data_IF_751178891429
#
_entry.id   IF_751178891429
#
_cell.length_a   1.000
_cell.length_b   1.000
_cell.length_c   1.000
_cell.angle_alpha   90.00
_cell.angle_beta   90.00
_cell.angle_gamma   90.00
#
_symmetry.space_group_name_H-M   'P 1'
#
loop_
_entity.id
_entity.type
_entity.pdbx_description
1 polymer ?
#
# COMPACT_ATOMS: atom_id res chain seq x y z
N UNK A 1 -8.21 39.25 50.17
CA UNK A 1 -8.36 39.18 49.03
C UNK A 1 -7.78 39.37 47.72
N UNK A 2 -6.35 40.01 48.12
CA UNK A 2 -5.46 39.77 47.04
C UNK A 2 -4.94 38.05 46.70
N UNK A 3 -4.73 37.59 48.14
CA UNK A 3 -4.11 36.30 47.78
C UNK A 3 -5.29 35.34 47.03
N UNK A 4 -6.21 35.40 47.44
CA UNK A 4 -7.22 34.52 46.80
C UNK A 4 -7.31 34.98 45.07
N UNK A 5 -7.28 36.02 44.58
CA UNK A 5 -7.03 36.66 43.04
C UNK A 5 -5.72 36.13 42.67
N UNK A 6 -4.84 36.47 43.40
CA UNK A 6 -3.54 35.74 42.63
C UNK A 6 -3.47 34.01 42.73
N UNK A 7 -4.16 33.35 43.25
CA UNK A 7 -4.16 31.60 43.23
C UNK A 7 -5.13 31.99 42.35
N UNK A 8 -6.13 32.24 41.84
CA UNK A 8 -6.91 32.44 40.54
C UNK A 8 -5.91 32.23 39.60
N UNK A 9 -5.95 33.63 39.24
CA UNK A 9 -5.07 34.17 38.12
C UNK A 9 -3.98 32.76 37.92
N UNK A 10 -2.94 32.29 38.76
CA UNK A 10 -2.20 31.28 38.80
C UNK A 10 -2.98 30.22 38.30
N UNK A 11 -4.00 29.53 39.17
CA UNK A 11 -4.61 28.30 38.50
C UNK A 11 -5.08 28.33 36.93
N UNK A 12 -5.71 29.55 36.64
CA UNK A 12 -5.93 30.29 34.99
C UNK A 12 -5.33 29.97 34.05
N UNK A 13 -3.74 30.25 34.25
CA UNK A 13 -2.90 30.24 33.88
C UNK A 13 -2.03 29.16 33.54
N UNK A 14 -2.15 28.44 34.44
CA UNK A 14 -1.52 26.68 34.34
C UNK A 14 -2.55 26.11 33.43
N UNK A 15 -4.00 25.58 33.42
CA UNK A 15 -4.98 25.36 33.11
C UNK A 15 -4.45 26.09 30.98
N UNK A 16 -4.45 27.16 31.08
CA UNK A 16 -4.55 27.67 29.48
C UNK A 16 -2.65 27.48 29.20
N UNK A 17 -1.98 27.00 30.01
CA UNK A 17 -0.27 26.51 29.23
C UNK A 17 -0.89 25.20 28.99
N UNK A 18 -1.71 24.26 29.67
CA UNK A 18 -1.64 23.07 30.04
C UNK A 18 -2.44 22.68 28.07
N UNK A 19 -3.28 23.25 28.07
CA UNK A 19 -4.49 23.56 26.97
C UNK A 19 -3.41 23.60 26.21
N UNK A 20 -2.34 24.55 25.93
CA UNK A 20 -1.88 24.82 24.42
C UNK A 20 -0.96 23.49 24.13
N UNK A 21 -0.22 23.33 25.61
CA UNK A 21 0.64 22.13 25.35
C UNK A 21 0.06 20.69 24.68
N UNK A 22 -1.04 20.36 25.23
CA UNK A 22 -2.09 19.25 24.88
C UNK A 22 -2.37 19.43 23.09
N UNK A 23 -2.97 21.08 22.77
CA UNK A 23 -3.36 21.13 21.53
C UNK A 23 -1.93 21.10 20.71
N UNK A 24 -0.96 21.47 21.32
CA UNK A 24 0.40 21.42 20.48
C UNK A 24 0.82 19.62 20.23
N UNK A 25 0.57 18.94 21.26
CA UNK A 25 0.71 17.30 21.05
C UNK A 25 -0.34 16.66 20.00
N UNK A 26 -1.57 17.08 20.50
CA UNK A 26 -2.40 16.31 18.89
C UNK A 26 -2.55 16.70 17.34
N UNK A 27 -1.92 18.62 17.33
CA UNK A 27 -1.17 19.01 15.96
C UNK A 27 -0.45 17.83 15.40
N UNK A 28 0.84 17.82 16.46
CA UNK A 28 2.34 16.79 16.29
C UNK A 28 1.89 15.73 15.51
N UNK A 29 1.01 14.74 16.54
CA UNK A 29 0.30 13.49 16.28
C UNK A 29 -0.52 13.21 14.91
N UNK A 30 -1.46 14.28 14.49
CA UNK A 30 -2.41 14.48 13.36
C UNK A 30 -1.28 14.57 12.17
N UNK A 31 0.31 15.27 12.51
CA UNK A 31 0.97 15.62 11.03
C UNK A 31 1.78 14.45 11.12
N UNK A 32 2.12 13.71 11.95
CA UNK A 32 2.76 12.35 11.73
C UNK A 32 1.94 11.50 11.36
N UNK A 33 0.74 11.32 11.31
CA UNK A 33 -0.30 10.35 10.88
C UNK A 33 -0.36 10.53 9.81
N UNK A 34 -0.85 12.01 9.43
CA UNK A 34 -1.09 12.31 8.36
C UNK A 34 0.71 12.57 6.95
N UNK A 35 1.86 12.39 7.57
CA UNK A 35 3.18 12.02 7.06
C UNK A 35 3.02 10.31 6.59
N UNK A 36 1.87 9.40 7.17
CA UNK A 36 2.05 8.15 7.03
C UNK A 36 0.96 8.16 5.56
N UNK A 37 0.07 8.98 5.14
CA UNK A 37 -0.61 9.31 3.88
C UNK A 37 0.06 8.85 2.83
N UNK A 38 0.57 7.85 2.29
CA UNK A 38 1.54 7.94 1.15
C UNK A 38 1.18 9.01 -0.08
N UNK A 39 2.00 9.74 -0.49
CA UNK A 39 1.71 10.67 -1.32
C UNK A 39 1.26 10.61 -2.61
N UNK A 40 -0.13 11.16 -3.31
CA UNK A 40 -0.83 10.64 -4.50
C UNK A 40 0.28 10.42 -5.65
N UNK A 41 1.37 10.73 -5.64
CA UNK A 41 2.72 10.53 -6.96
C UNK A 41 2.96 9.61 -6.46
N UNK A 42 2.78 8.89 -5.39
CA UNK A 42 3.46 7.53 -4.97
C UNK A 42 2.28 6.69 -5.23
N UNK A 43 1.19 6.71 -5.26
CA UNK A 43 0.04 5.98 -5.35
C UNK A 43 -0.66 5.73 -6.63
N UNK A 44 -0.12 6.56 -7.56
CA UNK A 44 -0.02 6.20 -8.93
C UNK A 44 1.17 5.96 -9.63
N UNK A 45 2.14 5.82 -8.73
CA UNK A 45 2.99 4.89 -9.54
C UNK A 45 3.21 3.68 -8.61
N UNK A 46 2.72 3.36 -7.39
CA UNK A 46 1.97 2.10 -7.35
C UNK A 46 0.72 1.50 -8.47
N UNK A 47 0.14 2.29 -8.64
CA UNK A 47 -0.90 1.53 -9.48
C UNK A 47 -0.67 1.68 -10.74
N UNK A 48 0.34 2.12 -11.36
CA UNK A 48 1.18 1.75 -12.66
C UNK A 48 1.88 0.17 -12.74
N UNK A 49 2.70 0.09 -11.28
CA UNK A 49 3.55 -0.95 -10.98
C UNK A 49 2.45 -2.21 -11.02
N UNK A 50 1.20 -2.19 -10.40
CA UNK A 50 -0.11 -2.91 -10.84
C UNK A 50 -0.31 -3.27 -11.83
N UNK A 51 -0.51 -2.64 -12.91
CA UNK A 51 -1.10 -2.56 -14.08
C UNK A 51 -0.19 -3.22 -14.99
N UNK A 52 1.25 -2.99 -14.50
CA UNK A 52 2.68 -3.52 -15.49
C UNK A 52 2.71 -4.77 -14.90
N UNK A 53 2.34 -5.69 -13.94
CA UNK A 53 2.58 -6.97 -13.36
C UNK A 53 1.00 -7.33 -13.66
N UNK A 54 0.38 -7.03 -14.07
CA UNK A 54 -1.17 -7.21 -13.95
C UNK A 54 -0.77 -7.52 -15.57
N UNK A 55 -0.56 -7.11 -16.55
CA UNK A 55 -0.08 -7.08 -18.14
C UNK A 55 0.82 -8.37 -18.33
N UNK A 56 2.05 -8.48 -17.51
CA UNK A 56 3.04 -9.43 -17.36
C UNK A 56 2.46 -11.06 -17.51
N UNK A 57 1.41 -10.70 -16.37
CA UNK A 57 1.02 -11.71 -15.51
C UNK A 57 0.03 -12.91 -16.38
N UNK A 58 -0.81 -11.93 -17.51
CA UNK A 58 -1.73 -12.45 -18.55
C UNK A 58 -0.89 -13.10 -19.78
N UNK A 59 -0.02 -11.84 -20.29
CA UNK A 59 1.31 -12.41 -21.03
C UNK A 59 1.67 -13.68 -21.44
N UNK A 60 2.49 -13.94 -19.88
CA UNK A 60 2.78 -14.79 -19.60
C UNK A 60 2.30 -16.43 -19.83
N UNK A 61 1.16 -16.57 -18.95
CA UNK A 61 0.24 -17.09 -19.09
C UNK A 61 -0.23 -17.46 -20.55
N UNK A 62 -0.51 -16.42 -21.35
CA UNK A 62 -1.08 -17.05 -22.84
C UNK A 62 0.10 -17.29 -23.35
N UNK A 63 1.02 -17.11 -23.42
CA UNK A 63 2.28 -17.68 -24.13
C UNK A 63 2.43 -18.74 -23.72
N UNK A 64 2.12 -19.42 -22.46
CA UNK A 64 2.12 -20.98 -22.23
C UNK A 64 1.06 -21.70 -22.87
N UNK A 65 -0.06 -20.86 -23.16
CA UNK A 65 -1.57 -21.40 -23.53
C UNK A 65 -2.71 -22.25 -22.56
N UNK A 66 -2.08 -21.43 -21.16
CA UNK A 66 -2.73 -21.97 -20.48
C UNK A 66 -4.12 -21.07 -19.57
N UNK A 67 -5.24 -21.46 -19.52
CA UNK A 67 -6.41 -20.61 -18.75
C UNK A 67 -6.24 -20.62 -17.54
N UNK A 68 -7.18 -19.40 -17.48
CA UNK A 68 -7.52 -18.75 -16.12
C UNK A 68 -7.13 -20.07 -14.38
N UNK A 69 -8.66 -20.75 -15.00
CA UNK A 69 -8.97 -22.07 -14.29
C UNK A 69 -7.84 -22.92 -14.27
N UNK A 70 -6.70 -23.28 -15.45
CA UNK A 70 -5.73 -24.09 -15.33
C UNK A 70 -4.64 -23.20 -14.37
N UNK A 71 -4.74 -22.08 -14.53
CA UNK A 71 -3.49 -21.47 -13.49
C UNK A 71 -3.89 -21.38 -11.70
N UNK A 72 -5.28 -20.99 -12.28
CA UNK A 72 -6.04 -21.36 -11.11
C UNK A 72 -6.04 -22.68 -9.68
N UNK A 73 -6.04 -23.61 -10.52
CA UNK A 73 -5.94 -25.10 -10.15
C UNK A 73 -4.78 -25.33 -9.75
N UNK A 74 -3.77 -25.27 -10.54
CA UNK A 74 -2.68 -25.55 -10.37
C UNK A 74 -1.40 -24.57 -9.08
N UNK A 75 -2.24 -23.66 -8.93
CA UNK A 75 -1.77 -22.39 -7.48
C UNK A 75 -2.42 -22.96 -6.00
N UNK A 76 -3.55 -23.90 -6.93
CA UNK A 76 -4.76 -24.08 -5.23
C UNK A 76 -5.48 -22.61 -4.84
N UNK A 77 -5.51 -22.08 -5.86
CA UNK A 77 -6.09 -20.66 -5.59
C UNK A 77 -7.77 -20.59 -6.74
N UNK A 78 -8.55 -19.26 -6.15
CA UNK A 78 -9.67 -19.73 -7.29
C UNK A 78 -9.47 -18.60 -8.34
N UNK A 79 -10.25 -19.04 -9.18
CA UNK A 79 -10.12 -18.34 -11.15
C UNK A 79 -10.32 -16.75 -10.71
N UNK A 80 -11.33 -16.51 -9.76
CA UNK A 80 -11.20 -15.29 -9.37
C UNK A 80 -10.16 -14.54 -9.38
N UNK A 81 -9.13 -14.81 -8.37
CA UNK A 81 -8.22 -14.18 -8.13
C UNK A 81 -6.73 -14.06 -8.83
N UNK A 82 -7.11 -15.22 -9.38
CA UNK A 82 -5.74 -14.98 -11.03
C UNK A 82 -6.46 -13.76 -11.77
N UNK A 83 -7.89 -13.79 -11.91
CA UNK A 83 -8.60 -12.81 -12.48
C UNK A 83 -8.27 -11.48 -12.50
N UNK A 84 -8.42 -11.64 -10.93
CA UNK A 84 -7.95 -10.05 -10.42
C UNK A 84 -6.61 -9.37 -9.71
N UNK A 85 -5.53 -10.61 -10.38
CA UNK A 85 -4.26 -10.06 -10.54
C UNK A 85 -3.67 -9.61 -11.91
N UNK A 86 -4.32 -10.37 -13.02
CA UNK A 86 -4.33 -9.99 -14.11
C UNK A 86 -5.36 -8.63 -14.67
N UNK A 87 -6.06 -8.43 -13.85
CA UNK A 87 -6.77 -7.02 -14.16
C UNK A 87 -6.05 -6.19 -13.43
N UNK A 88 -4.99 -6.18 -12.72
CA UNK A 88 -4.75 -5.59 -11.30
C UNK A 88 -5.74 -4.43 -10.22
N UNK A 89 -6.76 -5.23 -10.44
CA UNK A 89 -7.45 -5.43 -8.71
C UNK A 89 -7.07 -5.46 -7.70
N UNK A 90 -6.32 -6.44 -7.59
CA UNK A 90 -5.14 -6.98 -6.18
C UNK A 90 -4.04 -7.73 -6.79
N UNK A 91 -3.36 -7.70 -6.02
CA UNK A 91 -1.56 -8.67 -6.25
C UNK A 91 -1.25 -9.48 -5.82
N UNK A 92 -0.67 -10.59 -6.17
CA UNK A 92 -0.96 -11.89 -5.71
C UNK A 92 0.27 -11.79 -4.56
N UNK A 93 -0.03 -12.60 -3.29
CA UNK A 93 1.26 -12.92 -2.46
C UNK A 93 2.55 -13.20 -2.81
N UNK A 94 3.66 -12.93 -2.12
CA UNK A 94 5.10 -13.21 -2.78
C UNK A 94 4.91 -14.90 -3.16
N UNK A 95 4.19 -15.84 -2.34
CA UNK A 95 3.93 -17.31 -2.09
C UNK A 95 3.36 -17.19 -3.66
N UNK A 96 1.93 -16.97 -3.61
CA UNK A 96 1.66 -16.91 -5.30
C UNK A 96 2.70 -16.54 -6.69
N UNK A 97 3.41 -15.59 -6.08
CA UNK A 97 3.87 -14.89 -7.42
C UNK A 97 4.72 -15.64 -7.79
N UNK A 98 5.94 -16.81 -6.50
CA UNK A 98 6.51 -17.70 -6.91
C UNK A 98 6.26 -18.93 -7.65
N UNK A 99 4.86 -19.31 -7.19
CA UNK A 99 4.46 -20.37 -7.80
C UNK A 99 3.76 -19.85 -9.36
N UNK A 100 3.29 -18.61 -9.54
CA UNK A 100 3.20 -18.41 -10.98
C UNK A 100 4.37 -18.23 -11.86
N UNK A 101 6.08 -17.58 -11.03
CA UNK A 101 6.86 -17.68 -11.74
C UNK A 101 7.38 -19.14 -12.34
N UNK A 102 7.48 -20.11 -11.53
CA UNK A 102 7.67 -21.37 -12.02
C UNK A 102 6.39 -21.99 -12.30
N UNK A 103 5.09 -21.82 -12.72
CA UNK A 103 4.09 -21.87 -13.63
C UNK A 103 4.09 -22.03 -15.39
N UNK A 104 4.99 -20.59 -15.10
CA UNK A 104 5.05 -19.83 -16.47
C UNK A 104 6.45 -20.15 -17.14
N UNK A 105 7.30 -20.58 -16.36
CA UNK A 105 8.83 -20.87 -16.28
C UNK A 105 9.55 -19.62 -16.51
N UNK A 106 9.42 -18.78 -15.63
CA UNK A 106 10.52 -17.85 -15.43
C UNK A 106 10.98 -17.34 -13.97
N UNK A 107 11.53 -16.82 -14.25
CA UNK A 107 12.07 -16.07 -12.67
C UNK A 107 10.97 -14.92 -12.23
N UNK A 108 10.69 -15.16 -10.84
CA UNK A 108 9.94 -14.35 -9.94
C UNK A 108 10.44 -12.75 -10.45
N UNK A 109 12.36 -12.88 -10.57
CA UNK A 109 12.33 -11.33 -10.94
C UNK A 109 12.36 -10.63 -11.76
N UNK A 110 12.09 -11.92 -13.41
CA UNK A 110 11.64 -11.23 -14.80
C UNK A 110 10.26 -10.27 -14.79
N UNK A 111 8.82 -11.32 -13.78
CA UNK A 111 7.67 -10.72 -13.48
C UNK A 111 8.07 -9.11 -12.99
N UNK A 112 8.61 -8.80 -11.79
CA UNK A 112 9.35 -7.93 -10.93
C UNK A 112 9.46 -6.36 -11.75
N UNK A 113 10.34 -6.83 -13.16
CA UNK A 113 11.57 -5.76 -13.54
C UNK A 113 10.05 -5.85 -14.80
N UNK A 114 9.55 -6.15 -14.88
CA UNK A 114 8.11 -6.17 -16.15
C UNK A 114 7.62 -4.83 -15.56
N UNK A 115 7.03 -5.28 -14.37
CA UNK A 115 6.38 -3.95 -13.40
C UNK A 115 7.41 -2.63 -12.87
N UNK A 116 8.70 -2.66 -13.20
CA UNK A 116 9.43 -1.45 -12.85
C UNK A 116 9.88 -0.85 -13.99
N UNK A 117 9.65 -1.52 -15.60
CA UNK A 117 9.92 -1.02 -16.50
C UNK A 117 9.36 0.17 -17.23
N UNK A 118 7.96 0.31 -16.74
CA UNK A 118 6.87 1.45 -17.14
C UNK A 118 7.14 2.55 -16.52
N UNK A 119 7.44 2.78 -15.24
CA UNK A 119 7.33 3.56 -14.22
C UNK A 119 8.79 4.81 -14.58
N UNK A 120 9.66 4.38 -15.55
CA UNK A 120 10.58 5.25 -15.43
C UNK A 120 10.76 5.62 -17.23
N UNK A 121 9.53 5.32 -17.45
CA UNK A 121 9.30 6.19 -18.75
C UNK A 121 8.38 7.50 -18.48
#
# INVERSE_FOLDING_TARGET
>A
MLGTIMVLISTLLTFALEGLVVAGIVLLVVRLIQKKKVPPETAAAQEQERKSLAEALKEHRLRCGMTQEFAAESLGVSRQAVSKWENGTSDPSTTNLLALARLYGVSAEELLKAAAKETRT
#
